data_IF_789500479313
#
_entry.id   IF_789500479313
#
_cell.length_a   1.000
_cell.length_b   1.000
_cell.length_c   1.000
_cell.angle_alpha   90.00
_cell.angle_beta   90.00
_cell.angle_gamma   90.00
#
_symmetry.space_group_name_H-M   'P 1'
#
loop_
_entity.id
_entity.type
_entity.pdbx_description
1 polymer ?
2 water ?
#
# COMPACT_ATOMS: atom_id res chain seq x y z
N UNK A 1 3.64 15.81 36.13
CA UNK A 1 5.01 15.49 36.67
C UNK A 1 6.03 15.39 35.53
N UNK A 2 7.31 15.34 35.90
CA UNK A 2 8.39 15.28 34.94
C UNK A 2 8.19 14.26 33.79
N UNK A 3 7.68 13.07 34.07
CA UNK A 3 7.51 12.08 32.99
C UNK A 3 6.56 12.59 31.87
N UNK A 4 5.56 13.37 32.21
CA UNK A 4 4.72 13.93 31.19
C UNK A 4 5.47 14.94 30.35
N UNK A 5 6.20 15.86 30.99
CA UNK A 5 6.91 16.85 30.19
C UNK A 5 8.05 16.17 29.37
N UNK A 6 8.55 15.09 29.90
CA UNK A 6 9.65 14.39 29.24
C UNK A 6 9.13 13.87 27.88
N UNK A 7 7.93 13.27 27.91
CA UNK A 7 7.35 12.76 26.68
C UNK A 7 6.93 13.88 25.79
N UNK A 8 6.28 14.86 26.39
CA UNK A 8 5.78 15.99 25.63
C UNK A 8 6.81 16.66 24.87
N UNK A 9 7.97 16.93 25.51
CA UNK A 9 9.04 17.67 24.86
C UNK A 9 9.58 16.87 23.63
N UNK A 10 9.78 15.59 23.84
CA UNK A 10 10.33 14.78 22.76
C UNK A 10 9.28 14.76 21.61
N UNK A 11 8.03 14.55 22.00
CA UNK A 11 6.93 14.47 20.97
C UNK A 11 6.87 15.66 20.06
N UNK A 12 6.85 16.84 20.68
CA UNK A 12 6.82 18.04 19.86
C UNK A 12 8.02 18.16 18.95
N UNK A 13 9.16 17.76 19.41
CA UNK A 13 10.34 17.79 18.58
C UNK A 13 10.18 16.77 17.40
N UNK A 14 9.79 15.57 17.75
CA UNK A 14 9.64 14.55 16.75
C UNK A 14 8.67 15.03 15.68
N UNK A 15 7.50 15.53 16.06
CA UNK A 15 6.45 16.00 15.15
C UNK A 15 6.94 17.12 14.26
N UNK A 16 7.63 18.13 14.82
CA UNK A 16 8.10 19.27 14.06
C UNK A 16 9.02 18.85 12.94
N UNK A 17 9.86 17.87 13.20
CA UNK A 17 10.83 17.47 12.22
C UNK A 17 10.44 16.30 11.31
N UNK A 18 9.42 15.55 11.69
CA UNK A 18 9.06 14.34 10.88
C UNK A 18 7.63 14.18 10.35
N UNK A 19 6.66 14.75 11.03
CA UNK A 19 5.25 14.49 10.70
C UNK A 19 4.96 14.96 9.28
N UNK A 20 4.49 14.03 8.45
CA UNK A 20 4.19 14.38 7.04
C UNK A 20 3.41 15.66 6.79
N UNK A 21 2.45 15.96 7.65
CA UNK A 21 1.60 17.13 7.50
C UNK A 21 2.24 18.32 8.25
N UNK A 22 3.33 18.87 7.72
CA UNK A 22 4.00 20.06 8.32
C UNK A 22 3.12 21.24 8.66
N UNK A 23 2.11 21.39 7.83
CA UNK A 23 1.19 22.49 7.96
C UNK A 23 0.39 22.39 9.19
N UNK A 24 0.43 21.22 9.88
CA UNK A 24 -0.32 21.10 11.10
C UNK A 24 0.52 21.41 12.34
N UNK A 25 1.84 21.56 12.17
CA UNK A 25 2.73 21.69 13.28
C UNK A 25 2.45 22.96 14.11
N UNK A 26 2.26 24.12 13.45
CA UNK A 26 2.00 25.34 14.25
C UNK A 26 0.91 25.17 15.26
N UNK A 27 -0.25 24.70 14.81
CA UNK A 27 -1.40 24.44 15.66
C UNK A 27 -1.21 23.39 16.75
N UNK A 28 -0.44 22.35 16.42
CA UNK A 28 -0.15 21.30 17.37
C UNK A 28 0.76 21.85 18.46
N UNK A 29 1.69 22.72 18.06
CA UNK A 29 2.62 23.33 19.04
C UNK A 29 1.88 24.34 19.94
N UNK A 30 0.72 24.82 19.50
CA UNK A 30 -0.10 25.69 20.36
C UNK A 30 -0.95 24.85 21.32
N UNK A 31 -1.55 23.78 20.83
CA UNK A 31 -2.46 23.06 21.64
C UNK A 31 -1.77 22.12 22.64
N UNK A 32 -0.82 21.33 22.18
CA UNK A 32 -0.24 20.34 23.05
C UNK A 32 0.25 20.85 24.45
N UNK A 33 0.94 21.96 24.51
CA UNK A 33 1.41 22.47 25.78
C UNK A 33 0.28 23.05 26.60
N UNK A 34 -0.87 23.25 26.00
CA UNK A 34 -1.98 23.85 26.67
C UNK A 34 -2.88 22.85 27.41
N UNK A 35 -2.76 21.59 27.09
CA UNK A 35 -3.63 20.59 27.65
C UNK A 35 -3.46 20.53 29.17
N UNK A 36 -4.47 20.03 29.83
CA UNK A 36 -4.48 19.76 31.22
C UNK A 36 -3.94 18.34 31.51
N UNK A 37 -2.71 18.25 31.93
CA UNK A 37 -1.96 17.06 32.31
C UNK A 37 -1.73 16.91 33.82
N UNK A 38 -2.74 17.18 34.61
CA UNK A 38 -2.51 16.94 35.98
C UNK A 38 -3.48 15.84 36.33
N UNK A 39 -3.86 15.02 35.38
CA UNK A 39 -4.75 13.92 35.69
C UNK A 39 -4.07 12.57 35.25
N UNK A 40 -2.96 12.69 34.54
CA UNK A 40 -2.27 11.52 33.97
C UNK A 40 -0.94 11.19 34.58
N UNK A 41 -0.84 9.99 35.11
CA UNK A 41 0.39 9.52 35.76
C UNK A 41 0.66 8.05 35.47
N UNK A 42 0.80 7.73 34.22
CA UNK A 42 1.10 6.37 33.82
C UNK A 42 1.20 6.40 32.31
N UNK A 43 2.20 5.72 31.74
CA UNK A 43 2.44 5.71 30.33
C UNK A 43 1.16 5.45 29.59
N UNK A 44 0.40 4.51 30.10
CA UNK A 44 -0.85 4.22 29.45
C UNK A 44 -1.76 5.44 29.37
N UNK A 45 -1.85 6.19 30.46
CA UNK A 45 -2.69 7.38 30.47
C UNK A 45 -2.13 8.43 29.55
N UNK A 46 -0.80 8.61 29.60
CA UNK A 46 -0.16 9.55 28.68
C UNK A 46 -0.42 9.23 27.22
N UNK A 47 -0.25 7.99 26.86
CA UNK A 47 -0.50 7.58 25.49
C UNK A 47 -1.98 7.87 25.09
N UNK A 48 -2.88 7.43 25.96
CA UNK A 48 -4.29 7.64 25.67
C UNK A 48 -4.69 9.08 25.58
N UNK A 49 -4.17 9.90 26.52
CA UNK A 49 -4.51 11.28 26.46
C UNK A 49 -3.99 11.98 25.20
N UNK A 50 -2.68 11.82 24.93
CA UNK A 50 -2.08 12.41 23.77
C UNK A 50 -2.67 11.85 22.49
N UNK A 51 -3.05 10.57 22.45
CA UNK A 51 -3.65 9.96 21.28
C UNK A 51 -5.03 10.60 21.02
N UNK A 52 -5.77 10.85 22.08
CA UNK A 52 -7.14 11.49 21.86
C UNK A 52 -7.01 12.88 21.37
N UNK A 53 -6.05 13.62 21.96
CA UNK A 53 -5.79 14.97 21.52
C UNK A 53 -5.22 15.01 20.12
N UNK A 54 -4.23 14.14 19.82
CA UNK A 54 -3.71 14.15 18.49
C UNK A 54 -4.77 13.87 17.41
N UNK A 55 -5.62 12.89 17.66
CA UNK A 55 -6.65 12.52 16.65
C UNK A 55 -7.68 13.65 16.53
N UNK A 56 -7.94 14.37 17.63
CA UNK A 56 -8.87 15.50 17.50
C UNK A 56 -8.34 16.61 16.67
N UNK A 57 -7.06 16.81 16.77
CA UNK A 57 -6.41 17.83 16.07
C UNK A 57 -5.92 17.46 14.73
N UNK A 58 -5.66 16.17 14.44
CA UNK A 58 -5.15 15.80 13.09
C UNK A 58 -6.00 14.87 12.29
N UNK A 59 -6.84 14.06 12.90
CA UNK A 59 -7.65 13.13 12.17
C UNK A 59 -6.81 12.27 11.32
N UNK A 60 -5.67 11.89 11.84
CA UNK A 60 -4.68 11.07 11.16
C UNK A 60 -4.36 9.92 12.01
N UNK A 61 -5.05 8.79 11.77
CA UNK A 61 -4.80 7.55 12.51
C UNK A 61 -3.36 6.93 12.45
N UNK A 62 -2.55 7.40 11.52
CA UNK A 62 -1.19 6.88 11.36
C UNK A 62 -0.26 7.35 12.49
N UNK A 63 -0.56 8.52 13.07
CA UNK A 63 0.19 9.13 14.13
C UNK A 63 -0.37 8.59 15.38
N UNK A 64 0.38 7.75 16.06
CA UNK A 64 -0.06 7.17 17.28
C UNK A 64 1.02 6.77 18.29
N UNK A 65 0.75 7.11 19.52
CA UNK A 65 1.60 6.72 20.62
C UNK A 65 1.21 5.35 21.07
N UNK A 66 2.22 4.52 21.24
CA UNK A 66 1.90 3.16 21.66
C UNK A 66 3.04 2.64 22.60
N UNK A 67 2.75 1.53 23.25
CA UNK A 67 3.80 0.90 24.09
C UNK A 67 4.86 0.43 23.09
N UNK A 68 6.15 0.50 23.42
CA UNK A 68 7.23 0.08 22.56
C UNK A 68 7.05 -1.36 22.18
N UNK A 69 6.28 -2.08 22.98
CA UNK A 69 5.99 -3.46 22.72
C UNK A 69 5.24 -3.68 21.41
N UNK A 70 4.30 -2.80 21.09
CA UNK A 70 3.49 -2.90 19.87
C UNK A 70 4.08 -2.14 18.69
N UNK A 71 5.40 -2.06 18.62
CA UNK A 71 6.09 -1.36 17.53
C UNK A 71 6.53 -2.31 16.43
N UNK A 72 5.64 -2.48 15.43
CA UNK A 72 5.86 -3.31 14.25
C UNK A 72 6.35 -4.70 14.59
N UNK A 73 6.77 -5.39 13.53
CA UNK A 73 7.29 -6.74 13.65
C UNK A 73 8.62 -6.78 12.92
N UNK A 75 10.28 -6.07 8.55
CA UNK A 75 10.08 -5.94 7.10
C UNK A 75 10.02 -7.29 6.39
N UNK A 76 9.11 -7.37 5.42
CA UNK A 76 8.93 -8.56 4.61
C UNK A 76 10.21 -9.00 3.92
N UNK A 77 10.24 -10.28 3.54
CA UNK A 77 11.40 -10.89 2.92
C UNK A 77 10.99 -11.55 1.61
N UNK A 78 11.08 -10.78 0.54
CA UNK A 78 10.76 -11.30 -0.77
C UNK A 78 12.04 -11.65 -1.55
N UNK A 79 11.86 -12.16 -2.76
CA UNK A 79 12.98 -12.55 -3.62
C UNK A 79 13.99 -11.43 -3.73
N UNK A 80 15.24 -11.67 -3.36
CA UNK A 80 16.29 -10.62 -3.41
C UNK A 80 17.09 -10.72 -4.69
N UNK A 81 17.54 -9.58 -5.19
CA UNK A 81 18.31 -9.55 -6.44
C UNK A 81 19.56 -10.39 -6.33
N UNK A 82 20.18 -10.34 -5.15
CA UNK A 82 21.42 -11.07 -4.88
C UNK A 82 21.22 -12.58 -4.82
N UNK A 83 19.97 -13.04 -4.99
CA UNK A 83 19.68 -14.45 -4.93
C UNK A 83 18.95 -14.96 -6.16
N UNK A 84 18.96 -14.19 -7.24
CA UNK A 84 18.32 -14.53 -8.49
C UNK A 84 19.27 -15.40 -9.32
N UNK A 85 18.81 -16.56 -9.80
CA UNK A 85 19.61 -17.47 -10.65
C UNK A 85 20.03 -16.84 -11.96
N UNK A 86 21.12 -17.35 -12.56
CA UNK A 86 21.65 -16.82 -13.81
C UNK A 86 21.13 -17.64 -14.97
N UNK A 87 20.97 -18.93 -14.75
CA UNK A 87 20.54 -19.80 -15.79
C UNK A 87 19.10 -19.49 -16.23
N UNK A 88 18.90 -19.35 -17.53
CA UNK A 88 17.57 -19.06 -18.07
C UNK A 88 16.49 -20.12 -17.75
N UNK A 89 16.86 -21.41 -17.75
CA UNK A 89 15.86 -22.45 -17.44
C UNK A 89 15.37 -22.26 -15.98
N UNK A 91 15.49 -19.44 -14.15
CA UNK A 91 14.73 -18.21 -14.05
C UNK A 91 13.29 -18.47 -14.50
N UNK A 92 13.10 -19.13 -15.68
CA UNK A 92 11.69 -19.36 -16.17
C UNK A 92 10.96 -20.22 -15.16
N UNK A 93 11.67 -21.20 -14.57
CA UNK A 93 11.07 -22.09 -13.61
C UNK A 93 10.61 -21.31 -12.35
N UNK A 94 11.46 -20.38 -11.87
CA UNK A 94 11.15 -19.55 -10.73
C UNK A 94 9.91 -18.67 -11.01
N UNK A 95 9.94 -18.01 -12.16
CA UNK A 95 8.84 -17.14 -12.57
C UNK A 95 7.56 -18.02 -12.58
N UNK A 96 7.69 -19.26 -13.05
CA UNK A 96 6.51 -20.15 -13.17
C UNK A 96 5.91 -20.50 -11.82
N UNK A 97 6.69 -20.43 -10.81
CA UNK A 97 6.16 -20.72 -9.47
C UNK A 97 5.76 -19.44 -8.68
N UNK A 98 6.31 -18.29 -9.05
CA UNK A 98 5.97 -17.02 -8.43
C UNK A 98 4.61 -16.57 -8.89
N UNK A 99 4.32 -16.76 -10.16
CA UNK A 99 3.02 -16.32 -10.78
C UNK A 99 2.19 -17.48 -11.22
N UNK A 100 0.98 -17.64 -10.68
CA UNK A 100 0.03 -18.68 -11.07
C UNK A 100 -0.98 -18.06 -12.01
N UNK A 101 -1.03 -18.57 -13.22
CA UNK A 101 -1.91 -18.05 -14.21
C UNK A 101 -2.83 -19.17 -14.74
N UNK A 102 -4.15 -18.90 -14.75
CA UNK A 102 -5.19 -19.88 -15.24
C UNK A 102 -6.10 -19.16 -16.17
N UNK A 103 -6.70 -19.90 -17.10
CA UNK A 103 -7.70 -19.32 -17.90
C UNK A 103 -8.96 -20.01 -17.40
N UNK A 104 -9.80 -19.28 -16.67
CA UNK A 104 -11.02 -19.84 -16.10
C UNK A 104 -12.08 -19.94 -17.19
N UNK A 105 -13.06 -20.83 -17.02
CA UNK A 105 -14.17 -20.97 -17.95
C UNK A 105 -14.84 -19.62 -18.22
N UNK A 106 -15.23 -19.45 -19.46
CA UNK A 106 -15.79 -18.18 -19.80
C UNK A 106 -14.74 -17.23 -20.23
N UNK A 107 -13.51 -17.75 -20.42
CA UNK A 107 -12.40 -16.92 -20.90
C UNK A 107 -12.05 -15.75 -19.92
N UNK A 108 -11.97 -16.05 -18.64
CA UNK A 108 -11.65 -15.05 -17.63
C UNK A 108 -10.23 -15.43 -17.16
N UNK A 109 -9.30 -14.51 -17.22
CA UNK A 109 -7.94 -14.73 -16.82
C UNK A 109 -7.86 -14.70 -15.29
N UNK A 110 -7.03 -15.57 -14.73
CA UNK A 110 -6.79 -15.61 -13.31
C UNK A 110 -5.26 -15.49 -13.08
N UNK A 111 -4.85 -14.45 -12.35
CA UNK A 111 -3.42 -14.19 -12.05
C UNK A 111 -3.26 -14.08 -10.58
N UNK A 112 -2.48 -14.98 -9.99
CA UNK A 112 -2.12 -14.91 -8.61
C UNK A 112 -0.64 -14.81 -8.42
N UNK A 113 -0.20 -13.92 -7.45
CA UNK A 113 1.17 -13.86 -7.01
C UNK A 113 1.11 -13.30 -5.58
N UNK A 114 2.01 -13.71 -4.71
CA UNK A 114 1.90 -13.46 -3.32
C UNK A 114 2.98 -12.53 -2.65
N UNK A 115 3.79 -11.90 -3.51
CA UNK A 115 4.76 -10.94 -3.04
C UNK A 115 5.01 -9.93 -4.16
N UNK A 116 5.63 -8.80 -3.83
CA UNK A 116 6.05 -7.77 -4.79
C UNK A 116 7.58 -7.69 -4.54
N UNK A 117 8.36 -8.10 -5.48
CA UNK A 117 9.80 -7.96 -5.37
C UNK A 117 10.24 -6.55 -5.84
N UNK A 118 11.44 -6.18 -5.45
CA UNK A 118 12.01 -4.91 -5.79
C UNK A 118 12.12 -4.82 -7.35
N UNK A 119 12.05 -3.59 -7.83
CA UNK A 119 12.13 -3.43 -9.27
C UNK A 119 13.44 -4.04 -9.86
N UNK A 120 14.50 -4.13 -9.03
CA UNK A 120 15.77 -4.67 -9.56
C UNK A 120 15.62 -6.15 -9.89
N UNK A 121 14.75 -6.85 -9.15
CA UNK A 121 14.45 -8.22 -9.34
C UNK A 121 13.56 -8.40 -10.52
N UNK A 122 12.50 -7.58 -10.61
CA UNK A 122 11.60 -7.66 -11.70
C UNK A 122 12.28 -7.44 -13.00
N UNK A 123 13.31 -6.59 -12.99
CA UNK A 123 14.08 -6.33 -14.22
C UNK A 123 14.65 -7.63 -14.79
N UNK A 124 15.34 -8.37 -13.95
CA UNK A 124 15.91 -9.68 -14.37
C UNK A 124 14.86 -10.77 -14.70
N UNK A 125 13.69 -10.72 -14.08
CA UNK A 125 12.62 -11.70 -14.38
C UNK A 125 11.70 -11.31 -15.49
N UNK A 126 11.76 -10.04 -15.93
CA UNK A 126 10.79 -9.55 -16.95
C UNK A 126 10.66 -10.39 -18.20
N UNK A 127 11.74 -10.82 -18.82
CA UNK A 127 11.66 -11.61 -20.05
C UNK A 127 10.86 -12.90 -19.86
N UNK A 128 10.91 -13.45 -18.70
CA UNK A 128 10.25 -14.73 -18.38
C UNK A 128 8.81 -14.46 -18.00
N UNK A 129 8.56 -13.30 -17.37
CA UNK A 129 7.21 -12.94 -17.00
C UNK A 129 6.35 -12.77 -18.25
N UNK A 130 7.03 -12.40 -19.32
CA UNK A 130 6.31 -12.33 -20.59
C UNK A 130 5.61 -13.64 -20.95
N UNK A 131 6.34 -14.75 -20.77
CA UNK A 131 5.85 -16.06 -21.13
C UNK A 131 4.83 -16.56 -20.09
N UNK A 132 5.06 -16.30 -18.79
CA UNK A 132 4.15 -16.83 -17.77
C UNK A 132 2.84 -16.04 -17.64
N UNK A 133 2.93 -14.77 -17.78
CA UNK A 133 1.77 -13.92 -17.46
C UNK A 133 1.21 -13.20 -18.66
N UNK A 134 1.96 -12.27 -19.24
CA UNK A 134 1.46 -11.36 -20.21
C UNK A 134 0.90 -12.01 -21.50
N UNK A 135 1.64 -12.98 -22.00
CA UNK A 135 1.19 -13.68 -23.23
C UNK A 135 -0.02 -14.54 -22.96
N UNK A 136 -0.02 -15.47 -22.02
CA UNK A 136 -1.16 -16.32 -21.81
C UNK A 136 -2.54 -15.57 -21.58
N UNK A 137 -2.54 -14.43 -20.85
CA UNK A 137 -3.82 -13.72 -20.57
C UNK A 137 -4.31 -12.88 -21.72
N UNK A 138 -3.47 -12.70 -22.77
CA UNK A 138 -3.89 -11.93 -23.90
C UNK A 138 -5.23 -12.32 -24.55
N UNK A 139 -5.51 -13.59 -24.52
CA UNK A 139 -6.73 -14.13 -25.11
C UNK A 139 -7.99 -13.73 -24.26
N UNK A 140 -7.84 -13.50 -22.97
CA UNK A 140 -9.02 -13.21 -22.11
C UNK A 140 -9.68 -11.85 -22.27
N UNK A 141 -10.96 -11.73 -21.84
CA UNK A 141 -11.65 -10.50 -22.01
C UNK A 141 -11.75 -9.79 -20.62
N UNK A 142 -11.52 -10.55 -19.59
CA UNK A 142 -11.53 -9.99 -18.21
C UNK A 142 -10.42 -10.67 -17.41
N UNK A 143 -9.89 -9.99 -16.41
CA UNK A 143 -8.79 -10.53 -15.61
C UNK A 143 -9.05 -10.35 -14.14
N UNK A 144 -8.81 -11.39 -13.39
CA UNK A 144 -8.93 -11.39 -11.93
C UNK A 144 -7.56 -11.45 -11.39
N UNK A 145 -7.12 -10.48 -10.62
CA UNK A 145 -5.80 -10.49 -10.01
C UNK A 145 -6.04 -10.78 -8.54
N UNK A 146 -5.57 -11.94 -8.11
CA UNK A 146 -5.77 -12.43 -6.77
C UNK A 146 -4.62 -12.01 -5.79
N UNK A 147 -4.84 -11.00 -4.90
CA UNK A 147 -3.87 -10.57 -3.98
C UNK A 147 -4.19 -10.92 -2.56
N UNK A 148 -5.16 -11.81 -2.42
CA UNK A 148 -5.57 -12.25 -1.09
C UNK A 148 -4.45 -12.82 -0.26
N UNK A 149 -3.42 -13.39 -0.88
CA UNK A 149 -2.32 -13.97 -0.16
C UNK A 149 -1.04 -13.19 -0.29
N UNK A 150 -1.16 -11.95 -0.79
CA UNK A 150 -0.01 -11.14 -1.14
C UNK A 150 0.31 -10.16 -0.06
N UNK A 151 1.39 -10.51 0.65
CA UNK A 151 1.88 -9.73 1.78
C UNK A 151 2.85 -8.65 1.37
N UNK A 152 2.85 -8.35 0.08
CA UNK A 152 3.58 -7.22 -0.47
C UNK A 152 5.10 -7.38 -0.50
N UNK A 153 5.72 -6.33 -0.08
CA UNK A 153 7.22 -6.10 -0.15
C UNK A 153 7.49 -4.69 -0.52
N UNK A 154 8.58 -4.47 -1.28
CA UNK A 154 8.98 -3.17 -1.77
C UNK A 154 7.95 -2.68 -2.79
N UNK A 155 7.73 -1.37 -2.83
CA UNK A 155 6.79 -0.76 -3.79
C UNK A 155 7.50 -0.34 -5.04
N UNK A 156 8.80 -0.56 -5.13
CA UNK A 156 9.57 -0.02 -6.30
C UNK A 156 9.10 -0.45 -7.69
N UNK A 157 8.48 -1.63 -7.76
CA UNK A 157 7.94 -2.13 -9.06
C UNK A 157 6.48 -1.86 -9.27
N UNK A 158 5.79 -1.18 -8.33
CA UNK A 158 4.39 -0.92 -8.53
C UNK A 158 4.05 -0.12 -9.78
N UNK A 159 4.78 0.98 -10.02
CA UNK A 159 4.48 1.73 -11.22
C UNK A 159 4.61 0.93 -12.50
N UNK A 160 5.63 0.13 -12.58
CA UNK A 160 5.89 -0.71 -13.73
C UNK A 160 4.76 -1.68 -13.91
N UNK A 161 4.36 -2.38 -12.84
CA UNK A 161 3.24 -3.29 -12.96
C UNK A 161 1.98 -2.63 -13.43
N UNK A 162 1.66 -1.50 -12.81
CA UNK A 162 0.47 -0.82 -13.13
C UNK A 162 0.41 -0.48 -14.63
N UNK A 163 1.56 -0.21 -15.20
CA UNK A 163 1.71 0.20 -16.63
C UNK A 163 1.23 -0.82 -17.59
N UNK A 164 1.12 -2.07 -17.16
CA UNK A 164 0.54 -3.11 -18.03
C UNK A 164 -0.96 -2.98 -18.18
N UNK A 165 -1.57 -2.13 -17.39
CA UNK A 165 -3.03 -1.95 -17.44
C UNK A 165 -3.45 -0.57 -17.90
N UNK A 166 -2.50 0.17 -18.50
CA UNK A 166 -2.79 1.54 -18.93
C UNK A 166 -2.37 1.69 -20.38
N UNK A 167 -2.60 2.86 -20.98
CA UNK A 167 -2.26 3.12 -22.42
C UNK A 167 -0.78 3.23 -22.68
N UNK A 168 -0.26 2.48 -23.62
CA UNK A 168 1.17 2.46 -23.98
C UNK A 168 1.75 3.83 -24.21
N UNK A 169 0.92 4.73 -24.69
CA UNK A 169 1.37 6.12 -24.84
C UNK A 169 0.39 7.04 -24.16
N UNK A 170 0.69 7.38 -22.90
CA UNK A 170 -0.17 8.25 -22.08
C UNK A 170 0.56 9.03 -20.97
N UNK A 171 1.56 8.43 -20.32
CA UNK A 171 2.23 9.10 -19.21
C UNK A 171 1.16 9.50 -18.17
N UNK A 172 0.80 8.55 -17.33
CA UNK A 172 -0.28 8.70 -16.37
C UNK A 172 0.27 8.97 -15.01
N UNK A 173 -0.23 9.99 -14.35
CA UNK A 173 0.26 10.29 -13.04
C UNK A 173 -0.43 9.23 -12.12
N UNK A 174 0.35 8.65 -11.28
CA UNK A 174 -0.22 7.59 -10.39
C UNK A 174 -0.47 8.17 -9.01
N UNK A 175 0.51 8.80 -8.44
CA UNK A 175 0.42 9.40 -7.13
C UNK A 175 1.67 10.27 -6.96
N UNK A 176 1.67 11.08 -5.92
CA UNK A 176 2.73 11.88 -5.55
C UNK A 176 3.08 11.64 -4.10
N UNK A 177 4.35 11.48 -3.81
CA UNK A 177 4.82 11.27 -2.50
C UNK A 177 5.38 12.56 -1.98
N UNK A 178 5.01 12.88 -0.76
CA UNK A 178 5.56 14.03 -0.04
C UNK A 178 6.26 13.47 1.16
N UNK A 179 7.59 13.39 1.10
CA UNK A 179 8.40 12.92 2.23
C UNK A 179 8.85 14.17 3.05
N UNK A 180 8.26 14.31 4.24
CA UNK A 180 8.54 15.41 5.16
C UNK A 180 9.99 15.43 5.53
N UNK A 181 10.54 14.29 5.88
CA UNK A 181 11.92 14.20 6.34
C UNK A 181 12.86 14.92 5.36
N UNK A 182 12.37 15.16 4.16
CA UNK A 182 13.10 15.90 3.17
C UNK A 182 12.05 16.66 2.41
N UNK A 183 12.29 16.96 1.15
CA UNK A 183 11.24 17.64 0.37
C UNK A 183 10.94 16.85 -0.91
N UNK A 184 10.59 15.59 -0.74
CA UNK A 184 10.26 14.70 -1.82
C UNK A 184 9.33 15.37 -2.88
N UNK A 185 8.05 15.43 -2.58
CA UNK A 185 7.10 15.94 -3.57
C UNK A 185 7.39 15.30 -4.91
N UNK A 186 7.77 14.03 -4.89
CA UNK A 186 8.04 13.28 -6.13
C UNK A 186 6.81 12.73 -6.79
N UNK A 187 6.57 13.13 -8.03
CA UNK A 187 5.44 12.68 -8.75
C UNK A 187 5.83 11.35 -9.41
N UNK A 188 4.96 10.37 -9.25
CA UNK A 188 5.17 9.02 -9.76
C UNK A 188 4.28 8.77 -10.93
N UNK A 189 4.88 8.39 -12.05
CA UNK A 189 4.18 8.15 -13.23
C UNK A 189 4.37 6.68 -13.70
N UNK A 190 3.49 6.28 -14.57
CA UNK A 190 3.50 5.03 -15.26
C UNK A 190 4.64 5.08 -16.25
N UNK A 191 5.05 3.94 -16.72
CA UNK A 191 6.07 3.82 -17.78
C UNK A 191 5.48 3.86 -19.17
N UNK A 192 6.11 4.57 -20.09
CA UNK A 192 5.71 4.60 -21.48
C UNK A 192 6.02 3.33 -22.26
N UNK A 193 6.80 2.44 -21.73
CA UNK A 193 7.11 1.17 -22.39
C UNK A 193 7.26 0.08 -21.36
N UNK A 194 6.59 -1.04 -21.61
CA UNK A 194 6.78 -2.21 -20.78
C UNK A 194 7.35 -3.37 -21.63
N UNK A 195 7.82 -4.41 -20.98
CA UNK A 195 8.34 -5.56 -21.72
C UNK A 195 7.15 -6.56 -21.79
N UNK A 196 6.83 -6.96 -22.99
CA UNK A 196 5.76 -7.93 -23.14
C UNK A 196 4.47 -7.16 -23.39
N UNK A 197 3.40 -7.86 -23.71
CA UNK A 197 2.15 -7.21 -24.13
C UNK A 197 1.38 -6.67 -22.95
N UNK A 198 1.10 -5.38 -22.96
CA UNK A 198 0.27 -4.84 -21.88
C UNK A 198 -1.12 -5.45 -22.01
N UNK A 199 -1.79 -5.60 -20.88
CA UNK A 199 -3.13 -6.12 -20.87
C UNK A 199 -4.02 -5.01 -21.44
N UNK A 200 -3.61 -3.78 -21.34
CA UNK A 200 -4.35 -2.69 -21.89
C UNK A 200 -5.29 -2.02 -20.84
N UNK A 201 -5.98 -0.98 -21.28
CA UNK A 201 -6.88 -0.25 -20.38
C UNK A 201 -8.36 -0.46 -20.54
N UNK A 202 -8.70 -1.38 -21.45
CA UNK A 202 -10.11 -1.65 -21.78
C UNK A 202 -10.73 -2.85 -21.09
N UNK A 203 -10.08 -3.98 -21.07
CA UNK A 203 -10.64 -5.15 -20.51
C UNK A 203 -10.89 -5.04 -18.97
N UNK A 204 -11.88 -5.74 -18.54
CA UNK A 204 -12.24 -5.72 -17.14
C UNK A 204 -11.16 -6.32 -16.24
N UNK A 205 -10.90 -5.66 -15.14
CA UNK A 205 -9.94 -6.08 -14.18
C UNK A 205 -10.56 -6.07 -12.76
N UNK A 206 -10.44 -7.17 -12.10
CA UNK A 206 -10.95 -7.40 -10.75
C UNK A 206 -9.87 -7.85 -9.80
N UNK A 207 -9.59 -7.06 -8.72
CA UNK A 207 -8.53 -7.35 -7.76
C UNK A 207 -9.09 -7.86 -6.49
N UNK A 208 -8.69 -9.03 -6.08
CA UNK A 208 -9.16 -9.70 -4.88
C UNK A 208 -8.26 -9.34 -3.73
N UNK A 209 -8.86 -8.93 -2.58
CA UNK A 209 -8.09 -8.60 -1.41
C UNK A 209 -8.55 -9.30 -0.15
N UNK A 210 -7.67 -9.40 0.80
CA UNK A 210 -7.92 -9.96 2.14
C UNK A 210 -7.28 -9.05 3.19
N UNK A 211 -7.60 -9.35 4.48
CA UNK A 211 -6.98 -8.68 5.58
C UNK A 211 -5.51 -8.92 5.65
N UNK A 212 -5.00 -9.96 4.98
CA UNK A 212 -3.57 -10.21 4.94
C UNK A 212 -2.85 -9.41 3.83
N UNK A 213 -3.55 -8.89 2.84
CA UNK A 213 -2.91 -8.09 1.78
C UNK A 213 -2.16 -6.92 2.38
N UNK A 214 -0.88 -6.73 2.05
CA UNK A 214 -0.04 -5.77 2.72
C UNK A 214 0.89 -4.98 1.81
N UNK A 215 1.43 -3.92 2.40
CA UNK A 215 2.34 -2.97 1.76
C UNK A 215 2.11 -2.74 0.25
N UNK A 216 3.14 -3.14 -0.50
CA UNK A 216 3.10 -2.91 -1.95
C UNK A 216 1.82 -3.42 -2.59
N UNK A 217 1.27 -4.57 -2.07
CA UNK A 217 0.02 -5.10 -2.63
C UNK A 217 -1.16 -4.15 -2.41
N UNK A 218 -1.18 -3.54 -1.23
CA UNK A 218 -2.22 -2.56 -0.92
C UNK A 218 -2.15 -1.31 -1.83
N UNK A 219 -0.89 -0.89 -2.06
CA UNK A 219 -0.64 0.25 -2.94
C UNK A 219 -1.10 -0.02 -4.29
N UNK A 220 -0.80 -1.23 -4.77
CA UNK A 220 -1.26 -1.67 -6.14
C UNK A 220 -2.74 -1.68 -6.25
N UNK A 221 -3.39 -2.32 -5.25
CA UNK A 221 -4.87 -2.40 -5.24
C UNK A 221 -5.50 -0.96 -5.15
N UNK A 222 -4.94 -0.22 -4.22
CA UNK A 222 -5.44 1.18 -4.02
C UNK A 222 -5.38 2.01 -5.32
N UNK A 223 -4.20 1.92 -5.95
CA UNK A 223 -3.95 2.63 -7.21
C UNK A 223 -4.80 2.17 -8.35
N UNK A 225 -7.67 1.03 -7.90
CA UNK A 225 -8.99 1.61 -7.56
C UNK A 225 -9.08 3.10 -7.81
N UNK A 226 -8.07 3.86 -7.41
CA UNK A 226 -8.06 5.29 -7.53
C UNK A 226 -8.05 5.76 -9.00
N UNK A 227 -7.47 4.92 -9.84
CA UNK A 227 -7.43 5.18 -11.27
C UNK A 227 -8.68 4.70 -12.01
N UNK A 228 -9.60 4.17 -11.25
CA UNK A 228 -10.81 3.60 -11.80
C UNK A 228 -10.46 2.53 -12.83
N UNK A 229 -9.38 1.79 -12.62
CA UNK A 229 -9.01 0.79 -13.60
C UNK A 229 -9.64 -0.53 -13.24
N UNK A 230 -9.67 -0.91 -11.94
CA UNK A 230 -10.28 -2.12 -11.57
C UNK A 230 -11.29 -2.00 -10.42
N UNK A 231 -12.06 -3.02 -10.26
CA UNK A 231 -12.97 -3.18 -9.15
C UNK A 231 -12.24 -4.01 -8.08
N UNK A 232 -12.21 -3.51 -6.83
CA UNK A 232 -11.57 -4.20 -5.76
C UNK A 232 -12.63 -5.03 -5.02
N UNK A 233 -12.33 -6.29 -4.76
CA UNK A 233 -13.28 -7.24 -4.13
C UNK A 233 -12.64 -8.01 -3.00
N UNK A 234 -13.30 -8.00 -1.82
CA UNK A 234 -12.80 -8.81 -0.74
C UNK A 234 -12.84 -8.07 0.58
N UNK A 235 -11.84 -8.29 1.41
CA UNK A 235 -11.81 -7.71 2.74
C UNK A 235 -11.01 -6.38 2.74
N UNK A 236 -11.21 -5.59 3.79
CA UNK A 236 -10.40 -4.39 3.99
C UNK A 236 -8.98 -4.94 4.30
N UNK A 237 -7.98 -4.33 3.71
CA UNK A 237 -6.63 -4.84 3.82
C UNK A 237 -5.94 -4.55 5.15
N UNK A 238 -4.71 -5.01 5.30
CA UNK A 238 -4.03 -5.00 6.57
C UNK A 238 -3.73 -3.64 7.12
N UNK A 239 -3.60 -2.60 6.29
CA UNK A 239 -3.24 -1.28 6.73
C UNK A 239 -1.81 -1.14 7.08
N UNK A 240 -0.95 -1.93 6.46
CA UNK A 240 0.48 -1.84 6.71
C UNK A 240 1.14 -1.25 5.54
N UNK A 241 1.38 0.04 5.51
CA UNK A 241 2.07 0.71 4.40
C UNK A 241 3.43 1.21 4.94
N UNK A 243 4.85 4.09 5.08
CA UNK A 243 4.83 5.54 5.10
C UNK A 243 5.20 6.14 6.46
N UNK A 244 5.47 5.41 7.45
CA UNK A 244 5.78 5.92 8.79
C UNK A 244 7.10 5.43 9.33
N UNK A 245 7.51 6.02 10.44
CA UNK A 245 8.73 5.59 11.18
C UNK A 245 8.36 5.65 12.66
N UNK A 246 9.00 4.84 13.42
CA UNK A 246 8.79 4.76 14.81
C UNK A 246 9.88 5.49 15.57
N UNK A 247 9.47 6.29 16.59
CA UNK A 247 10.41 7.04 17.44
C UNK A 247 10.19 6.73 18.89
N UNK A 248 11.17 6.15 19.56
CA UNK A 248 11.01 5.75 20.94
C UNK A 248 11.14 6.96 21.78
N UNK A 249 10.51 6.93 22.92
CA UNK A 249 10.61 8.04 23.85
C UNK A 249 11.65 7.61 24.87
N UNK A 250 12.83 8.18 24.76
CA UNK A 250 13.89 7.90 25.74
C UNK A 250 13.38 7.91 27.16
N UNK A 251 13.85 6.93 27.92
CA UNK A 251 13.53 6.74 29.33
C UNK A 251 12.13 6.26 29.60
N UNK A 252 11.48 5.68 28.59
CA UNK A 252 10.12 5.23 28.80
C UNK A 252 9.88 3.96 28.07
N UNK A 253 8.73 3.37 28.33
CA UNK A 253 8.27 2.16 27.68
C UNK A 253 7.30 2.52 26.51
N UNK A 254 7.38 3.77 26.08
CA UNK A 254 6.48 4.32 25.00
C UNK A 254 7.20 4.70 23.81
N UNK A 255 6.48 4.70 22.69
CA UNK A 255 7.04 5.17 21.45
C UNK A 255 5.97 5.86 20.64
N UNK A 256 6.40 6.59 19.63
CA UNK A 256 5.45 7.19 18.70
C UNK A 256 5.69 6.82 17.24
N UNK A 257 4.65 6.37 16.52
CA UNK A 257 4.73 6.11 15.10
C UNK A 257 4.21 7.27 14.41
N UNK A 258 5.06 7.79 13.56
CA UNK A 258 4.77 9.01 12.82
C UNK A 258 4.81 8.87 11.32
N UNK A 259 3.73 9.25 10.63
CA UNK A 259 3.78 9.18 9.19
C UNK A 259 4.70 10.23 8.66
N UNK A 260 5.75 9.84 7.95
CA UNK A 260 6.70 10.79 7.38
C UNK A 260 6.41 11.04 5.94
N UNK A 261 5.49 10.28 5.34
CA UNK A 261 5.19 10.47 3.98
C UNK A 261 3.73 10.63 3.75
N UNK A 262 3.33 11.48 2.84
CA UNK A 262 1.94 11.61 2.46
C UNK A 262 1.85 11.07 1.06
N UNK A 263 0.75 10.39 0.80
CA UNK A 263 0.51 9.73 -0.45
C UNK A 263 -0.72 10.34 -1.08
N UNK A 264 -0.51 11.17 -2.12
CA UNK A 264 -1.59 11.88 -2.79
C UNK A 264 -1.87 11.28 -4.12
N UNK A 265 -3.07 10.70 -4.27
CA UNK A 265 -3.38 9.97 -5.48
C UNK A 265 -3.71 10.89 -6.62
N UNK A 266 -3.98 10.25 -7.75
CA UNK A 266 -4.23 11.04 -8.97
C UNK A 266 -5.52 11.89 -8.95
N UNK A 267 -6.34 11.75 -7.89
CA UNK A 267 -7.58 12.53 -7.76
C UNK A 267 -7.34 13.53 -6.70
N UNK A 268 -6.10 13.69 -6.25
CA UNK A 268 -5.73 14.60 -5.19
C UNK A 268 -6.10 14.19 -3.79
N UNK A 269 -6.59 12.98 -3.57
CA UNK A 269 -6.91 12.55 -2.25
C UNK A 269 -5.68 12.07 -1.52
N UNK A 270 -5.55 12.46 -0.22
CA UNK A 270 -4.48 11.94 0.61
C UNK A 270 -4.91 10.58 1.20
N UNK A 271 -4.17 9.55 0.93
CA UNK A 271 -4.49 8.27 1.52
C UNK A 271 -3.86 8.10 2.85
N UNK A 272 -4.65 7.92 3.88
CA UNK A 272 -4.14 7.74 5.21
C UNK A 272 -3.86 6.22 5.58
N UNK A 273 -4.01 5.35 4.60
CA UNK A 273 -3.79 3.94 4.82
C UNK A 273 -4.79 3.38 5.77
N UNK A 274 -4.35 2.50 6.58
CA UNK A 274 -5.28 1.85 7.51
C UNK A 274 -6.06 0.73 6.81
N UNK A 275 -5.84 0.55 5.48
CA UNK A 275 -6.47 -0.52 4.69
C UNK A 275 -7.17 -0.04 3.48
N UNK A 276 -7.01 -0.70 2.34
CA UNK A 276 -7.80 -0.39 1.15
C UNK A 276 -9.19 -0.90 1.45
N UNK A 277 -10.18 -0.14 1.10
CA UNK A 277 -11.58 -0.50 1.28
C UNK A 277 -12.14 -0.94 -0.03
N UNK A 278 -12.47 -2.22 -0.16
CA UNK A 278 -12.97 -2.76 -1.46
C UNK A 278 -14.26 -2.09 -1.91
N UNK A 279 -14.49 -2.12 -3.22
CA UNK A 279 -15.72 -1.67 -3.82
C UNK A 279 -16.80 -2.72 -3.40
N UNK A 280 -16.46 -4.00 -3.46
CA UNK A 280 -17.40 -5.08 -3.08
C UNK A 280 -16.83 -5.82 -1.89
N UNK A 281 -17.28 -5.48 -0.70
CA UNK A 281 -16.84 -6.05 0.51
C UNK A 281 -17.46 -7.39 0.74
N UNK A 282 -16.65 -8.42 0.81
CA UNK A 282 -17.04 -9.80 1.13
C UNK A 282 -15.92 -10.43 1.86
N UNK A 283 -16.20 -11.57 2.53
CA UNK A 283 -15.11 -12.27 3.22
C UNK A 283 -14.17 -12.85 2.08
N UNK A 284 -12.92 -13.00 2.44
CA UNK A 284 -11.87 -13.42 1.46
C UNK A 284 -12.22 -14.68 0.68
N UNK A 285 -12.82 -15.65 1.35
CA UNK A 285 -13.24 -16.89 0.67
C UNK A 285 -14.32 -16.69 -0.36
N UNK A 286 -15.04 -15.60 -0.32
CA UNK A 286 -16.10 -15.33 -1.28
C UNK A 286 -15.75 -14.42 -2.42
N UNK A 287 -14.53 -13.90 -2.41
CA UNK A 287 -14.12 -12.91 -3.41
C UNK A 287 -14.05 -13.35 -4.82
N UNK A 288 -13.59 -14.56 -5.02
CA UNK A 288 -13.51 -15.10 -6.42
C UNK A 288 -14.91 -15.31 -6.99
N UNK A 289 -15.78 -15.86 -6.17
CA UNK A 289 -17.19 -16.03 -6.58
C UNK A 289 -17.88 -14.76 -6.90
N UNK A 290 -17.61 -13.75 -6.08
CA UNK A 290 -18.11 -12.41 -6.37
C UNK A 290 -17.63 -11.75 -7.61
N UNK A 291 -16.35 -11.87 -7.92
CA UNK A 291 -15.86 -11.37 -9.09
C UNK A 291 -16.49 -11.99 -10.37
N UNK A 292 -16.67 -13.27 -10.31
CA UNK A 292 -17.34 -14.04 -11.36
C UNK A 292 -18.79 -13.58 -11.52
N UNK A 293 -19.48 -13.35 -10.42
CA UNK A 293 -20.82 -12.77 -10.48
C UNK A 293 -20.83 -11.48 -11.18
N UNK A 294 -19.96 -10.54 -10.75
CA UNK A 294 -19.88 -9.26 -11.37
C UNK A 294 -19.68 -9.31 -12.85
N UNK A 295 -18.72 -10.17 -13.25
CA UNK A 295 -18.43 -10.38 -14.60
C UNK A 295 -19.68 -10.87 -15.40
N UNK A 296 -20.34 -11.87 -14.85
CA UNK A 296 -21.50 -12.54 -15.51
C UNK A 296 -22.69 -11.61 -15.73
N UNK A 297 -22.92 -10.73 -14.77
CA UNK A 297 -24.02 -9.75 -14.86
C UNK A 297 -23.64 -8.35 -15.39
N UNK A 298 -22.45 -8.21 -16.00
CA UNK A 298 -22.05 -6.90 -16.49
C UNK A 298 -22.98 -6.52 -17.68
N UNK A 299 -23.48 -5.30 -17.66
CA UNK A 299 -24.39 -4.84 -18.73
C UNK A 299 -23.81 -5.06 -20.12
N UNK A 300 -24.58 -5.63 -21.02
CA UNK A 300 -24.01 -5.91 -22.35
C UNK A 300 -23.78 -4.63 -23.09
N UNK A 301 -23.88 -3.48 -22.40
CA UNK A 301 -23.68 -2.13 -22.95
C UNK A 301 -24.67 -1.89 -24.06
N UNK A 302 -25.92 -1.70 -23.67
CA UNK A 302 -27.01 -1.49 -24.64
C UNK A 302 -27.07 -2.66 -25.63
#
# INVERSE_FOLDING_TARGET
DPSVTHVLHQLCDILANNYAFSERIPTLLQHLPNLDYSTVISEEDIAAKLNYELQSLTEDPRLVLKSKTDTLVXPGDSIQAENIPEDEAXLQALVNTVFKVSILPGNIGYLRFDQFADVSVIAKLAPFIVNTVWEPITITENLIIDLRYNVGGSSTAVPLLLSYFLDPETKIHLFTLHNRQQNSTDEVYSHPKVLGKPYGSKKGVYVLTSHQTATAAEEFAYLXQSLSRATIIGEITSGNLXHSKVFPFGDTQLSVTVPIINFIDSNGDYWLGGGVVPDAIVLADEALDKAKEIIAFHPPLA
#
